data_IF_827039398511
#
_entry.id   IF_827039398511
#
_cell.length_a   1.000
_cell.length_b   1.000
_cell.length_c   1.000
_cell.angle_alpha   90.00
_cell.angle_beta   90.00
_cell.angle_gamma   90.00
#
_symmetry.space_group_name_H-M   'P 1'
#
loop_
_entity.id
_entity.type
_entity.pdbx_description
1 polymer ?
#
# COMPACT_ATOMS: atom_id res chain seq x y z
N UNK A 1 8.35 2.14 -8.29
CA UNK A 1 7.36 1.93 -7.67
C UNK A 1 6.60 3.33 -7.24
N UNK A 2 5.36 3.80 -7.48
CA UNK A 2 4.42 5.07 -7.08
C UNK A 2 4.64 4.56 -5.39
N UNK A 3 4.56 5.76 -4.82
CA UNK A 3 4.87 5.81 -3.34
C UNK A 3 3.61 6.90 -2.85
N UNK A 4 2.64 6.49 -1.81
CA UNK A 4 1.57 7.28 -1.25
C UNK A 4 2.35 7.56 0.24
N UNK A 5 2.61 8.36 0.70
CA UNK A 5 2.95 8.56 2.23
C UNK A 5 1.72 8.27 3.54
N UNK A 6 2.00 7.41 4.03
CA UNK A 6 0.89 6.77 5.17
C UNK A 6 1.23 8.29 6.74
N UNK A 7 1.89 8.78 6.80
CA UNK A 7 2.33 9.63 7.79
C UNK A 7 0.88 10.74 8.45
N UNK A 8 0.42 10.96 7.56
CA UNK A 8 -1.05 11.74 8.14
C UNK A 8 -2.12 11.36 7.71
N UNK A 9 -2.31 10.27 9.59
CA UNK A 9 -3.49 9.77 9.77
C UNK A 9 -3.76 9.62 11.20
N UNK A 10 -4.99 10.03 11.55
CA UNK A 10 -5.90 10.17 12.22
C UNK A 10 -5.66 9.55 13.77
N UNK A 11 -4.96 8.39 13.81
CA UNK A 11 -4.56 7.55 14.67
C UNK A 11 -3.22 7.75 15.15
N UNK A 12 -2.49 8.88 14.53
CA UNK A 12 -1.51 9.37 15.07
C UNK A 12 -2.05 10.11 16.28
N UNK A 13 -1.41 10.51 17.50
CA UNK A 13 -2.06 11.40 18.53
C UNK A 13 -1.48 12.49 18.22
N UNK A 14 -0.01 13.36 17.92
CA UNK A 14 0.03 14.27 16.53
C UNK A 14 -1.09 14.77 15.60
N UNK A 15 -1.38 14.23 14.93
CA UNK A 15 -2.20 14.43 13.84
C UNK A 15 -3.22 14.65 14.11
N UNK A 16 -4.04 13.84 14.91
CA UNK A 16 -5.40 13.80 15.80
C UNK A 16 -5.14 14.94 16.26
N UNK A 17 -4.40 15.61 17.08
CA UNK A 17 -4.16 17.10 18.15
C UNK A 17 -4.34 18.44 17.11
N UNK A 18 -3.76 18.24 15.79
CA UNK A 18 -3.57 19.13 15.03
C UNK A 18 -5.18 18.96 13.84
N UNK A 19 -5.58 18.01 13.86
CA UNK A 19 -7.08 18.33 13.43
C UNK A 19 -8.07 19.23 14.51
N UNK A 20 -8.56 18.33 15.52
CA UNK A 20 -9.05 18.91 16.54
C UNK A 20 -8.70 20.33 17.20
N UNK A 21 -7.07 20.86 16.70
CA UNK A 21 -7.47 22.29 17.24
C UNK A 21 -7.32 23.45 16.09
N UNK A 22 -7.30 22.53 14.74
CA UNK A 22 -6.87 23.62 13.41
C UNK A 22 -5.69 23.83 13.04
N UNK A 23 -4.70 23.07 13.61
CA UNK A 23 -3.27 23.52 13.49
C UNK A 23 -2.70 22.97 11.85
N UNK A 24 -2.23 24.01 11.44
CA UNK A 24 -1.62 23.71 10.52
C UNK A 24 -0.16 22.98 10.32
N UNK A 25 0.40 23.54 11.01
CA UNK A 25 2.05 23.45 11.26
C UNK A 25 2.06 22.16 11.12
N UNK A 26 1.83 21.36 12.22
CA UNK A 26 2.02 19.55 12.23
C UNK A 26 2.27 19.12 11.01
N UNK A 27 0.75 19.35 10.48
CA UNK A 27 0.13 18.58 9.28
C UNK A 27 1.09 18.81 8.17
N UNK A 28 1.56 20.22 7.62
CA UNK A 28 2.25 21.01 6.57
C UNK A 28 3.63 20.65 6.99
N UNK A 29 4.06 20.33 8.30
CA UNK A 29 5.58 19.55 8.42
C UNK A 29 5.89 18.04 7.90
N UNK A 30 4.52 16.83 8.26
CA UNK A 30 4.24 15.77 7.76
C UNK A 30 4.21 15.82 6.47
N UNK A 31 3.82 16.94 5.32
CA UNK A 31 3.38 16.86 4.18
C UNK A 31 5.19 17.02 3.28
N UNK A 32 5.37 18.25 3.70
CA UNK A 32 6.93 18.61 3.41
C UNK A 32 7.68 17.72 3.54
N UNK A 33 7.87 17.24 4.71
CA UNK A 33 8.94 15.86 5.30
C UNK A 33 8.66 14.58 4.35
N UNK A 34 7.54 14.11 4.08
CA UNK A 34 7.22 12.82 2.90
C UNK A 34 7.66 13.42 1.80
N UNK A 35 7.20 14.16 0.95
CA UNK A 35 7.68 14.64 -0.65
C UNK A 35 9.01 14.63 -0.13
N UNK A 36 10.08 15.55 0.56
CA UNK A 36 11.21 15.67 0.24
C UNK A 36 12.00 14.60 0.57
N UNK A 37 11.14 12.98 1.41
CA UNK A 37 11.44 11.83 1.27
C UNK A 37 11.36 10.89 -0.33
N UNK A 38 10.37 11.95 -1.12
CA UNK A 38 10.37 11.09 -2.64
C UNK A 38 8.94 10.27 -2.41
N UNK A 39 8.16 11.11 -1.56
CA UNK A 39 6.26 10.58 -1.78
C UNK A 39 5.65 11.09 -3.02
N UNK A 40 5.17 10.51 -4.36
CA UNK A 40 4.66 10.84 -5.03
C UNK A 40 3.48 11.06 -5.17
N UNK A 41 2.55 10.65 -3.56
CA UNK A 41 1.22 11.66 -3.55
C UNK A 41 1.48 11.14 -2.05
N UNK A 42 0.44 11.85 -1.25
CA UNK A 42 0.09 12.14 -0.01
C UNK A 42 -1.16 11.43 0.56
N UNK A 43 -1.04 10.28 1.33
CA UNK A 43 -2.58 9.67 2.24
C UNK A 43 -2.87 11.06 3.42
N UNK A 44 -4.43 10.71 3.28
CA UNK A 44 -5.12 11.87 4.22
C UNK A 44 -6.11 11.19 4.95
N UNK A 45 -5.85 10.18 5.72
CA UNK A 45 -6.52 9.66 6.67
C UNK A 45 -6.92 10.32 7.70
N UNK A 46 -8.51 10.90 7.54
CA UNK A 46 -9.36 11.54 8.89
C UNK A 46 -9.69 10.93 9.54
N UNK A 47 -10.02 9.38 9.18
CA UNK A 47 -10.93 8.24 9.82
C UNK A 47 -12.53 8.63 9.31
N UNK A 48 -13.40 8.12 10.29
CA UNK A 48 -14.97 8.36 9.89
C UNK A 48 -15.12 9.17 10.26
N UNK A 49 -15.48 10.82 11.16
CA UNK A 49 -15.23 11.37 11.17
C UNK A 49 -16.86 11.95 11.05
N UNK A 50 -18.02 11.32 11.50
CA UNK A 50 -19.14 11.53 11.40
C UNK A 50 -19.96 12.68 10.50
N UNK A 51 -20.20 13.61 11.73
CA UNK A 51 -20.67 14.81 11.72
C UNK A 51 -19.63 15.99 10.58
N UNK A 52 -18.16 15.69 11.26
CA UNK A 52 -17.19 17.03 11.15
C UNK A 52 -16.53 16.19 9.82
N UNK A 53 -17.03 15.52 9.32
CA UNK A 53 -15.97 15.20 8.30
C UNK A 53 -15.80 16.04 6.99
N UNK A 54 -16.95 16.50 6.22
CA UNK A 54 -16.49 17.38 5.39
C UNK A 54 -15.72 18.45 6.08
N UNK A 55 -16.05 19.00 6.65
CA UNK A 55 -15.20 20.63 7.19
C UNK A 55 -14.09 20.12 7.59
N UNK A 56 -13.91 19.00 8.03
CA UNK A 56 -12.15 18.41 8.44
C UNK A 56 -11.74 18.08 6.95
N UNK A 57 -12.03 16.89 5.98
CA UNK A 57 -11.01 16.94 4.82
C UNK A 57 -10.91 18.25 3.75
N UNK A 58 -11.98 19.26 4.19
CA UNK A 58 -11.62 20.34 3.23
C UNK A 58 -10.20 21.23 3.64
N UNK A 59 -10.47 21.03 5.18
CA UNK A 59 -9.33 22.03 5.75
C UNK A 59 -7.84 20.87 5.64
N UNK A 60 -7.95 19.79 5.52
CA UNK A 60 -6.90 19.01 5.58
C UNK A 60 -6.22 18.98 4.06
N UNK A 61 -6.98 19.20 3.35
CA UNK A 61 -6.87 19.27 1.76
C UNK A 61 -6.09 20.99 1.63
N UNK A 62 -6.68 21.86 1.91
CA UNK A 62 -6.52 23.49 1.83
C UNK A 62 -5.22 23.69 2.47
N UNK A 63 -4.81 22.85 3.66
CA UNK A 63 -3.67 23.13 4.47
C UNK A 63 -2.47 22.10 3.49
N UNK A 64 -2.62 21.19 2.93
CA UNK A 64 -1.45 20.42 2.39
C UNK A 64 -1.22 21.19 1.34
N UNK A 65 -1.99 21.34 -0.06
CA UNK A 65 -1.53 22.17 -0.77
C UNK A 65 -1.40 23.55 -0.99
N UNK A 66 -0.73 24.06 0.74
CA UNK A 66 -0.55 25.43 0.74
C UNK A 66 1.13 25.27 0.69
N UNK A 67 1.16 23.99 1.24
CA UNK A 67 3.14 23.41 1.15
C UNK A 67 3.55 22.21 0.03
N UNK A 68 2.91 21.37 -0.63
CA UNK A 68 3.07 20.68 -1.24
C UNK A 68 2.30 20.63 -2.83
N UNK A 69 2.76 20.00 -3.55
CA UNK A 69 1.99 19.90 -5.27
C UNK A 69 2.47 18.56 -5.51
N UNK A 70 2.03 17.44 -4.72
CA UNK A 70 1.49 16.11 -5.74
C UNK A 70 0.08 15.68 -4.87
N UNK A 71 -0.44 14.87 -5.71
CA UNK A 71 -1.70 14.17 -5.98
C UNK A 71 -2.14 13.76 -4.21
N UNK A 72 -3.22 13.84 -3.67
CA UNK A 72 -3.70 13.34 -2.37
C UNK A 72 -4.51 12.78 -2.44
N UNK A 73 -4.23 11.49 -1.84
CA UNK A 73 -4.97 10.17 -1.65
C UNK A 73 -6.11 10.15 -0.34
N UNK A 74 -7.33 10.29 -0.37
CA UNK A 74 -8.15 10.89 -0.12
C UNK A 74 -8.70 9.50 1.02
N UNK A 75 -8.39 9.26 2.20
CA UNK A 75 -8.96 8.07 2.55
C UNK A 75 -9.82 8.37 4.29
N UNK A 76 -11.09 8.01 3.89
CA UNK A 76 -12.44 8.18 4.61
C UNK A 76 -13.19 7.04 4.10
N UNK A 77 -14.01 6.50 5.36
CA UNK A 77 -15.56 5.76 4.73
C UNK A 77 -16.48 6.95 5.00
N UNK A 78 -16.60 7.76 5.08
CA UNK A 78 -17.32 9.34 4.89
C UNK A 78 -17.34 9.51 3.72
N UNK A 79 -18.33 9.21 2.78
CA UNK A 79 -18.78 9.65 1.60
C UNK A 79 -18.82 11.42 1.50
N UNK A 80 -19.59 11.53 2.26
CA UNK A 80 -19.60 13.28 2.00
C UNK A 80 -18.27 14.01 2.58
N UNK A 81 -17.42 13.34 3.37
CA UNK A 81 -15.86 14.28 3.49
C UNK A 81 -15.57 13.95 2.27
N UNK A 82 -15.37 12.50 1.52
CA UNK A 82 -14.39 12.34 0.45
C UNK A 82 -14.79 12.90 -0.73
N UNK A 83 -16.65 13.34 -0.63
CA UNK A 83 -16.97 14.39 -1.48
C UNK A 83 -16.17 15.92 -1.74
N UNK A 84 -16.15 16.37 -0.50
CA UNK A 84 -15.90 17.48 0.34
C UNK A 84 -14.52 17.76 -0.63
N UNK A 85 -13.93 16.72 -0.15
CA UNK A 85 -12.54 17.13 -0.44
C UNK A 85 -12.21 16.76 -2.13
N UNK A 86 -12.67 16.41 -2.73
CA UNK A 86 -12.55 16.13 -3.90
C UNK A 86 -12.99 17.45 -5.11
N UNK A 87 -13.86 18.26 -4.17
CA UNK A 87 -14.37 19.70 -5.00
C UNK A 87 -13.30 20.54 -4.49
N UNK A 88 -12.13 20.48 -3.57
CA UNK A 88 -11.06 21.40 -3.42
C UNK A 88 -9.65 20.97 -3.90
N UNK A 89 -9.14 19.20 -4.33
CA UNK A 89 -8.39 19.14 -4.93
C UNK A 89 -7.92 19.77 -5.81
N UNK A 90 -6.68 20.52 -6.61
CA UNK A 90 -6.44 21.03 -7.55
C UNK A 90 -5.77 19.86 -8.61
N UNK A 91 -5.07 18.92 -8.46
CA UNK A 91 -5.07 17.68 -8.91
C UNK A 91 -5.60 16.27 -8.68
N UNK A 92 -5.13 15.59 -9.82
CA UNK A 92 -6.01 14.71 -9.71
C UNK A 92 -5.59 13.71 -8.72
N UNK A 93 -7.02 13.42 -7.81
CA UNK A 93 -7.05 12.63 -6.41
C UNK A 93 -7.09 11.05 -6.34
N UNK A 94 -6.52 10.67 -5.46
CA UNK A 94 -6.51 8.99 -5.51
C UNK A 94 -7.80 9.14 -4.36
N UNK A 95 -8.91 8.12 -5.04
CA UNK A 95 -10.21 8.01 -3.54
C UNK A 95 -9.59 6.65 -3.08
N UNK A 96 -9.65 6.47 -1.24
CA UNK A 96 -9.12 5.31 -0.56
C UNK A 96 -10.85 4.99 -0.34
N UNK A 97 -11.31 3.89 0.11
CA UNK A 97 -11.41 3.17 -1.25
C UNK A 97 -12.59 2.32 -1.54
N UNK A 98 -13.21 2.18 -2.53
CA UNK A 98 -14.31 1.23 -2.72
C UNK A 98 -13.58 -0.72 -2.56
N UNK A 99 -14.94 -1.32 -2.27
CA UNK A 99 -14.63 -2.62 -2.37
C UNK A 99 -16.10 -3.74 -2.62
N UNK A 100 -15.79 -4.57 -2.50
CA UNK A 100 -17.11 -5.57 -3.55
C UNK A 100 -18.50 -5.25 -1.88
N UNK A 101 -18.49 -4.75 -0.80
CA UNK A 101 -19.62 -4.13 -0.20
C UNK A 101 -20.49 -3.48 -1.08
N UNK A 102 -22.02 -3.63 -0.69
CA UNK A 102 -22.79 -3.47 -1.80
C UNK A 102 -23.06 -2.29 -1.51
N UNK A 103 -22.94 -1.33 -0.65
CA UNK A 103 -23.12 0.38 0.23
C UNK A 103 -21.85 0.89 -0.65
N UNK A 104 -20.65 0.31 -0.53
CA UNK A 104 -19.45 1.17 -1.36
C UNK A 104 -19.58 0.83 -2.48
N UNK A 105 -19.79 -0.62 -3.15
CA UNK A 105 -19.60 -0.63 -4.75
C UNK A 105 -20.72 0.16 -5.43
N UNK A 106 -21.96 0.73 -4.64
CA UNK A 106 -22.76 1.32 -5.22
C UNK A 106 -22.22 2.84 -5.45
N UNK A 107 -21.93 3.82 -4.14
CA UNK A 107 -21.79 4.65 -4.25
C UNK A 107 -20.37 5.55 -4.82
N UNK A 108 -19.27 4.61 -4.12
CA UNK A 108 -17.42 5.25 -4.19
C UNK A 108 -17.30 5.20 -5.69
N UNK A 109 -17.75 4.25 -7.17
CA UNK A 109 -16.87 4.36 -8.22
C UNK A 109 -17.59 5.33 -9.02
N UNK A 110 -19.29 5.85 -8.89
CA UNK A 110 -19.91 7.00 -9.41
C UNK A 110 -19.33 8.55 -8.90
N UNK A 111 -18.49 8.55 -7.57
CA UNK A 111 -18.08 9.81 -6.86
C UNK A 111 -16.20 9.67 -7.50
N UNK A 112 -15.94 8.75 -7.23
CA UNK A 112 -14.84 8.91 -7.87
C UNK A 112 -14.77 9.21 -9.64
N UNK A 113 -15.63 8.69 -10.41
CA UNK A 113 -15.78 8.71 -12.18
C UNK A 113 -16.14 10.57 -12.02
N UNK A 114 -16.91 10.87 -11.25
CA UNK A 114 -17.71 12.67 -11.39
C UNK A 114 -16.61 12.95 -11.48
N UNK A 115 -15.55 13.12 -10.78
CA UNK A 115 -13.83 14.03 -10.22
C UNK A 115 -13.36 13.42 -11.01
N UNK A 116 -12.75 13.00 -11.50
CA UNK A 116 -12.23 12.42 -12.39
C UNK A 116 -11.04 11.67 -12.32
N UNK A 117 -11.31 10.93 -10.45
CA UNK A 117 -10.11 11.07 -9.70
C UNK A 117 -9.84 9.20 -9.58
N UNK A 118 -8.42 9.34 -9.17
CA UNK A 118 -7.92 7.66 -9.55
C UNK A 118 -8.82 6.94 -8.39
N UNK A 119 -9.52 5.52 -8.50
CA UNK A 119 -9.83 4.50 -7.00
C UNK A 119 -8.83 3.30 -6.62
N UNK A 120 -8.61 3.34 -5.72
CA UNK A 120 -8.14 2.16 -5.03
C UNK A 120 -9.32 1.28 -4.65
N UNK A 121 -9.78 -0.16 -5.33
CA UNK A 121 -10.23 -1.08 -4.89
C UNK A 121 -10.27 -2.40 -3.95
N UNK A 122 -10.74 -2.60 -3.18
CA UNK A 122 -10.04 -3.78 -2.36
C UNK A 122 -11.01 -5.10 -2.82
N UNK A 123 -10.06 -5.80 -3.13
CA UNK A 123 -10.83 -7.40 -3.09
C UNK A 123 -11.23 -7.70 -2.09
N UNK A 124 -12.08 -7.17 -1.16
CA UNK A 124 -12.63 -7.94 -0.23
C UNK A 124 -14.39 -7.53 -0.06
N UNK A 125 -15.32 -8.43 0.00
CA UNK A 125 -16.83 -8.38 0.43
C UNK A 125 -16.50 -7.83 1.85
N UNK A 126 -17.05 -8.44 2.54
CA UNK A 126 -17.70 -8.74 3.97
C UNK A 126 -16.25 -9.21 4.89
N UNK A 127 -15.67 -10.33 4.36
CA UNK A 127 -14.42 -10.93 4.92
C UNK A 127 -13.34 -10.54 4.01
N UNK A 128 -12.23 -10.75 4.40
CA UNK A 128 -11.21 -10.89 3.51
C UNK A 128 -10.63 -12.56 3.13
N UNK A 129 -10.63 -12.88 2.04
CA UNK A 129 -10.30 -13.93 1.68
C UNK A 129 -8.86 -14.22 1.95
N UNK A 130 -8.40 -15.82 2.12
CA UNK A 130 -7.18 -16.27 1.83
C UNK A 130 -6.49 -15.96 0.75
N UNK A 131 -7.52 -17.43 0.24
CA UNK A 131 -7.12 -17.96 -1.47
C UNK A 131 -7.05 -16.40 -2.39
N UNK A 132 -6.03 -16.43 -3.20
CA UNK A 132 -5.89 -15.81 -4.22
C UNK A 132 -6.89 -15.47 -5.43
N UNK A 133 -6.92 -16.90 -5.76
CA UNK A 133 -8.42 -16.86 -6.67
C UNK A 133 -9.41 -16.54 -6.27
N UNK A 134 -10.19 -16.70 -5.33
CA UNK A 134 -11.27 -15.88 -4.06
C UNK A 134 -11.28 -14.51 -4.18
N UNK A 135 -10.07 -13.76 -4.35
CA UNK A 135 -9.83 -12.54 -4.01
C UNK A 135 -9.80 -11.72 -5.90
N UNK A 136 -9.51 -12.27 -6.65
CA UNK A 136 -9.72 -11.92 -8.12
C UNK A 136 -10.66 -12.33 -8.46
N UNK A 137 -11.51 -13.29 -8.17
CA UNK A 137 -12.87 -13.96 -8.27
C UNK A 137 -13.76 -12.19 -7.70
N UNK A 138 -13.98 -11.92 -6.59
CA UNK A 138 -14.10 -10.68 -5.97
C UNK A 138 -14.03 -9.21 -7.44
N UNK A 139 -12.70 -9.39 -7.62
CA UNK A 139 -12.28 -8.37 -8.73
C UNK A 139 -13.43 -8.29 -9.85
N UNK A 140 -12.93 -9.34 -10.36
CA UNK A 140 -13.82 -9.73 -11.68
C UNK A 140 -15.18 -9.70 -11.37
N UNK A 141 -15.80 -10.33 -10.75
CA UNK A 141 -17.55 -10.76 -10.34
C UNK A 141 -18.15 -9.50 -10.02
N UNK A 142 -17.08 -8.50 -9.42
CA UNK A 142 -17.69 -7.13 -8.89
C UNK A 142 -17.10 -5.79 -8.77
N UNK A 143 -16.07 -6.01 -8.74
CA UNK A 143 -15.45 -4.75 -8.83
C UNK A 143 -15.14 -3.91 -10.27
N UNK A 144 -14.59 -5.13 -11.51
CA UNK A 144 -14.27 -4.92 -12.34
C UNK A 144 -16.03 -4.05 -13.06
N UNK A 145 -17.00 -5.02 -13.28
CA UNK A 145 -17.95 -4.76 -13.88
C UNK A 145 -18.58 -3.47 -13.52
N UNK A 146 -18.36 -2.85 -12.33
CA UNK A 146 -19.06 -1.92 -11.70
C UNK A 146 -17.75 -0.58 -12.23
N UNK A 147 -16.53 -0.76 -11.86
CA UNK A 147 -15.63 0.04 -12.42
C UNK A 147 -16.40 0.89 -13.83
N UNK A 148 -16.57 0.01 -14.79
CA UNK A 148 -16.40 -0.53 -16.22
C UNK A 148 -17.79 0.67 -16.37
N UNK A 149 -18.76 0.22 -15.71
CA UNK A 149 -20.29 0.67 -16.06
C UNK A 149 -20.25 2.58 -15.50
N UNK A 150 -18.99 2.69 -14.84
CA UNK A 150 -19.29 3.96 -14.24
C UNK A 150 -18.27 5.21 -15.03
N UNK A 151 -17.41 3.93 -16.08
CA UNK A 151 -16.51 4.83 -17.09
C UNK A 151 -15.29 5.13 -16.46
N UNK A 152 -14.55 4.49 -15.13
CA UNK A 152 -13.10 4.64 -15.03
C UNK A 152 -12.47 3.69 -15.62
N UNK A 153 -11.56 4.51 -16.54
CA UNK A 153 -10.07 3.83 -17.13
C UNK A 153 -9.68 2.78 -16.50
N UNK A 154 -9.22 1.22 -16.67
CA UNK A 154 -8.19 0.11 -15.93
C UNK A 154 -7.45 1.06 -15.50
N UNK A 155 -6.68 1.62 -15.69
CA UNK A 155 -5.05 2.60 -15.53
C UNK A 155 -5.32 3.77 -14.37
N UNK A 156 -6.36 3.48 -14.20
CA UNK A 156 -6.47 4.55 -13.47
C UNK A 156 -7.30 3.54 -12.03
N UNK A 157 -7.47 2.40 -11.80
CA UNK A 157 -7.37 1.69 -10.58
C UNK A 157 -6.57 1.01 -10.01
N UNK A 158 -6.32 1.10 -9.04
CA UNK A 158 -5.70 0.32 -8.36
C UNK A 158 -5.94 -0.35 -6.93
N UNK A 159 -6.05 -1.81 -7.69
CA UNK A 159 -6.27 -2.99 -7.25
C UNK A 159 -5.74 -3.54 -5.75
N UNK A 160 -6.52 -3.13 -4.47
CA UNK A 160 -5.64 -3.72 -3.25
C UNK A 160 -5.87 -5.16 -2.92
N UNK A 161 -4.82 -5.83 -3.07
CA UNK A 161 -4.97 -7.62 -2.38
C UNK A 161 -5.24 -7.81 -1.05
N UNK A 162 -5.25 -6.90 -0.03
CA UNK A 162 -5.05 -6.81 1.17
C UNK A 162 -3.80 -7.16 1.62
N UNK A 163 -2.84 -6.75 2.27
CA UNK A 163 -1.93 -7.85 3.19
C UNK A 163 -2.48 -7.52 4.53
N UNK A 164 -2.35 -8.39 5.25
CA UNK A 164 -2.68 -8.35 6.66
C UNK A 164 -0.88 -9.13 7.23
N UNK A 165 -1.29 -9.11 8.33
CA UNK A 165 0.04 -8.81 9.67
C UNK A 165 0.55 -10.13 8.97
N UNK A 166 1.79 -10.31 9.22
CA UNK A 166 2.51 -11.67 9.33
C UNK A 166 2.60 -12.92 10.61
N UNK A 167 2.12 -11.69 11.57
CA UNK A 167 1.86 -12.23 12.81
C UNK A 167 0.26 -12.93 13.07
N UNK A 168 0.40 -14.08 13.13
CA UNK A 168 -0.64 -15.16 12.80
C UNK A 168 -1.27 -14.96 11.79
N UNK A 169 -1.05 -14.33 10.92
CA UNK A 169 -1.96 -14.27 9.88
C UNK A 169 -1.10 -14.47 8.42
N UNK A 170 0.28 -14.88 8.49
CA UNK A 170 1.33 -15.11 7.82
C UNK A 170 0.81 -15.71 6.44
N UNK A 171 -0.21 -16.80 6.84
CA UNK A 171 -0.79 -17.36 5.13
C UNK A 171 -1.19 -16.58 4.09
N UNK A 172 -1.95 -15.41 4.56
CA UNK A 172 -2.07 -14.14 3.73
C UNK A 172 -1.22 -13.58 2.77
N UNK A 173 -0.01 -13.83 3.42
CA UNK A 173 1.65 -13.26 2.47
C UNK A 173 1.44 -13.68 1.04
N UNK A 174 1.84 -15.37 0.86
CA UNK A 174 2.34 -16.30 -0.21
C UNK A 174 0.59 -15.53 -1.39
N UNK A 175 -0.57 -15.39 -0.69
CA UNK A 175 -1.50 -15.21 -1.49
C UNK A 175 -1.78 -13.91 -2.22
N UNK A 176 -1.27 -12.98 -1.67
CA UNK A 176 -1.45 -11.39 -1.90
C UNK A 176 -0.33 -11.48 -2.97
N UNK A 177 0.62 -11.85 -3.42
CA UNK A 177 1.54 -11.92 -4.24
C UNK A 177 1.50 -12.48 -5.40
N UNK A 178 0.20 -13.68 -5.55
CA UNK A 178 -0.48 -14.43 -6.18
C UNK A 178 -1.60 -13.64 -7.02
N UNK A 179 -2.26 -12.94 -5.91
CA UNK A 179 -3.31 -11.79 -6.22
C UNK A 179 -2.76 -11.14 -7.31
N UNK A 180 -1.83 -10.63 -6.88
CA UNK A 180 -1.18 -9.32 -7.33
C UNK A 180 -0.74 -9.80 -8.97
N UNK A 181 -0.45 -10.51 -9.42
CA UNK A 181 0.16 -11.83 -10.77
C UNK A 181 -1.05 -11.99 -11.45
N UNK A 182 -2.02 -12.38 -10.97
CA UNK A 182 -3.22 -12.66 -11.69
C UNK A 182 -3.99 -11.37 -11.94
N UNK A 183 -3.79 -10.19 -11.03
CA UNK A 183 -4.71 -9.02 -11.52
C UNK A 183 -4.33 -8.12 -12.48
N UNK A 184 -2.50 -8.30 -12.87
CA UNK A 184 -1.99 -8.30 -14.14
C UNK A 184 -2.64 -8.88 -15.80
N UNK A 185 -3.09 -9.79 -15.59
CA UNK A 185 -3.83 -10.55 -16.74
C UNK A 185 -5.18 -10.39 -16.40
N UNK A 186 -6.46 -9.71 -15.57
CA UNK A 186 -7.61 -9.82 -15.97
C UNK A 186 -8.50 -8.70 -17.15
N UNK A 187 -7.38 -8.15 -17.51
CA UNK A 187 -7.82 -6.61 -18.77
C UNK A 187 -6.60 -5.75 -19.39
N UNK A 188 -7.05 -5.76 -20.42
CA UNK A 188 -5.75 -4.62 -21.03
C UNK A 188 -6.74 -3.50 -21.48
N UNK A 189 -5.86 -2.12 -20.89
CA UNK A 189 -4.70 -2.21 -20.24
C UNK A 189 -4.75 -3.16 -18.79
N UNK A 190 -4.02 -4.03 -18.57
CA UNK A 190 -4.35 -4.13 -16.97
C UNK A 190 -4.49 -3.25 -15.90
N UNK A 191 -5.45 -3.00 -14.79
CA UNK A 191 -5.63 -2.49 -13.77
C UNK A 191 -3.69 -2.37 -13.15
N UNK A 192 -3.62 -0.66 -12.07
CA UNK A 192 -2.69 -0.92 -11.18
C UNK A 192 -2.70 -1.63 -9.89
N UNK A 193 -2.11 -2.38 -9.48
CA UNK A 193 -2.11 -2.78 -7.92
C UNK A 193 -1.11 -2.04 -7.09
N UNK A 194 -2.21 -1.87 -6.03
CA UNK A 194 -1.52 -1.16 -4.86
C UNK A 194 -1.59 -1.93 -3.87
N UNK A 195 -0.77 -1.56 -2.33
CA UNK A 195 -0.96 -2.19 -1.60
C UNK A 195 -0.60 -1.49 -0.09
N UNK A 196 -1.66 -1.63 1.04
CA UNK A 196 -0.84 -1.01 2.50
C UNK A 196 0.61 -1.68 2.86
N UNK A 197 1.76 -1.40 2.40
CA UNK A 197 2.51 -2.65 2.58
C UNK A 197 3.43 -2.65 4.17
N UNK A 198 2.64 -1.29 5.17
CA UNK A 198 3.12 -1.24 6.20
C UNK A 198 2.14 -2.43 7.52
N UNK A 199 1.01 -2.73 6.93
CA UNK A 199 0.68 -3.98 7.35
C UNK A 199 0.80 -5.28 7.41
N UNK A 200 1.93 -5.50 6.98
CA UNK A 200 2.68 -6.68 6.95
C UNK A 200 3.29 -7.28 8.32
N UNK A 201 3.59 -5.96 9.22
CA UNK A 201 4.54 -5.89 9.96
C UNK A 201 3.25 -5.26 11.35
N UNK A 202 2.11 -5.43 11.00
CA UNK A 202 1.43 -5.19 12.31
C UNK A 202 1.30 -5.66 13.52
N UNK A 203 1.74 -5.53 14.41
CA UNK A 203 2.03 -6.15 16.01
C UNK A 203 3.76 -7.14 15.85
N UNK A 204 4.25 -6.91 14.92
CA UNK A 204 5.56 -7.46 15.02
C UNK A 204 6.54 -6.28 15.46
N UNK A 205 7.19 -6.30 16.46
CA UNK A 205 8.51 -5.46 16.94
C UNK A 205 8.78 -4.57 16.30
N UNK A 206 9.20 -3.41 16.41
CA UNK A 206 9.30 -2.01 15.94
C UNK A 206 10.90 -2.17 15.04
N UNK A 207 11.76 -2.68 15.78
CA UNK A 207 13.14 -2.89 15.08
C UNK A 207 12.82 -3.99 13.92
N UNK A 208 11.79 -4.76 13.78
CA UNK A 208 11.96 -5.65 12.76
C UNK A 208 10.98 -5.31 11.65
N UNK A 209 10.01 -4.69 12.01
CA UNK A 209 8.75 -4.13 11.53
C UNK A 209 9.87 -3.67 9.87
N UNK A 210 10.98 -2.80 9.86
CA UNK A 210 11.20 -2.73 8.91
C UNK A 210 11.90 -3.21 7.87
N UNK A 211 12.88 -4.13 8.31
CA UNK A 211 13.02 -5.40 7.63
C UNK A 211 11.80 -6.34 7.14
N UNK A 212 10.85 -6.62 7.56
CA UNK A 212 9.59 -7.20 7.32
C UNK A 212 9.07 -6.70 6.19
N UNK A 213 8.54 -5.64 5.94
CA UNK A 213 8.01 -5.10 4.83
C UNK A 213 8.76 -4.44 3.92
N UNK A 214 10.38 -3.98 4.16
CA UNK A 214 11.06 -4.32 3.00
C UNK A 214 11.27 -4.95 2.23
N UNK A 215 11.61 -6.36 2.88
CA UNK A 215 11.75 -7.57 2.07
C UNK A 215 10.43 -7.98 1.04
N UNK A 216 9.01 -8.21 1.86
CA UNK A 216 7.74 -7.81 1.55
C UNK A 216 7.92 -7.08 0.18
N UNK A 217 8.20 -5.92 0.12
CA UNK A 217 8.30 -4.44 -1.01
C UNK A 217 9.27 -5.60 -2.18
N UNK A 218 10.24 -6.37 -1.76
CA UNK A 218 10.86 -6.87 -3.58
C UNK A 218 10.36 -7.87 -3.64
N UNK A 219 9.81 -8.69 -3.16
CA UNK A 219 8.84 -9.97 -3.41
C UNK A 219 7.39 -9.41 -4.08
N UNK A 220 6.67 -8.25 -4.12
CA UNK A 220 5.75 -7.65 -4.55
C UNK A 220 5.94 -7.05 -5.96
N UNK A 221 7.52 -6.42 -5.92
CA UNK A 221 7.85 -5.84 -7.13
C UNK A 221 8.17 -6.73 -7.96
N UNK A 222 8.43 -7.97 -7.54
CA UNK A 222 8.80 -9.25 -8.35
C UNK A 222 7.47 -9.75 -9.19
N UNK A 223 6.20 -9.56 -8.21
CA UNK A 223 4.97 -9.94 -8.68
C UNK A 223 4.40 -9.13 -9.73
N UNK A 224 5.08 -7.71 -9.99
CA UNK A 224 4.73 -6.83 -10.80
C UNK A 224 3.66 -5.42 -9.86
N UNK A 225 4.21 -5.54 -8.25
CA UNK A 225 3.48 -4.47 -7.41
C UNK A 225 4.00 -2.89 -8.20
N UNK A 226 2.13 -2.19 -8.83
CA UNK A 226 2.73 -0.91 -9.11
C UNK A 226 3.41 0.43 -7.83
N UNK A 227 2.32 0.17 -6.83
CA UNK A 227 2.13 1.12 -5.94
C UNK A 227 1.95 0.74 -4.47
N UNK A 228 2.86 1.41 -3.13
CA UNK A 228 1.98 1.17 -2.28
C UNK A 228 1.81 2.23 -1.23
N UNK A 229 1.41 2.31 -0.36
CA UNK A 229 0.68 3.14 0.52
C UNK A 229 2.04 2.46 1.59
N UNK A 230 3.15 3.47 2.40
CA UNK A 230 4.25 3.63 2.79
C UNK A 230 4.75 4.45 3.57
N UNK A 231 5.68 4.67 4.99
CA UNK A 231 6.32 5.37 5.37
C UNK A 231 7.56 5.81 4.33
N UNK A 232 7.27 7.11 3.41
CA UNK A 232 8.53 7.08 2.40
C UNK A 232 10.06 7.52 2.84
N UNK A 233 10.22 7.90 4.38
CA UNK A 233 11.09 8.11 5.04
C UNK A 233 11.67 7.14 5.59
N UNK A 234 11.62 5.51 5.65
CA UNK A 234 12.66 4.78 5.75
C UNK A 234 12.98 4.15 4.86
N UNK A 235 14.57 4.66 5.10
CA UNK A 235 16.21 4.14 4.71
C UNK A 235 16.04 3.13 4.24
N UNK A 236 15.95 2.25 4.46
CA UNK A 236 16.18 0.28 4.44
C UNK A 236 14.78 0.20 3.30
N UNK A 237 13.55 0.38 3.11
CA UNK A 237 12.73 0.55 2.16
C UNK A 237 13.10 1.43 0.63
N UNK A 238 13.76 2.37 0.90
CA UNK A 238 14.06 2.91 -0.34
C UNK A 238 15.48 2.58 -0.85
N UNK A 239 16.49 1.91 -0.04
CA UNK A 239 17.45 1.22 -0.52
C UNK A 239 17.21 -0.09 -1.00
N UNK A 240 16.40 -0.99 -0.61
CA UNK A 240 15.62 -1.80 -1.18
C UNK A 240 15.18 -2.06 -2.46
N UNK A 241 14.24 -0.65 -2.56
CA UNK A 241 13.37 -0.52 -3.67
C UNK A 241 14.70 0.35 -4.96
N UNK A 242 15.18 1.06 -4.43
CA UNK A 242 16.60 1.19 -5.64
C UNK A 242 16.92 0.44 -5.79
N UNK A 243 18.00 -0.75 -5.33
CA UNK A 243 18.57 -1.76 -5.41
C UNK A 243 17.89 -2.60 -6.33
N UNK A 244 16.85 -2.95 -6.60
CA UNK A 244 16.42 -3.47 -7.40
C UNK A 244 15.61 -2.74 -8.80
N UNK A 245 15.50 -1.47 -8.57
CA UNK A 245 14.63 -0.75 -9.45
C UNK A 245 15.82 -0.88 -10.40
N UNK A 246 17.20 -0.31 -10.00
CA UNK A 246 18.44 0.05 -10.33
C UNK A 246 19.00 -0.93 -11.01
N UNK A 247 18.78 -2.23 -10.60
CA UNK A 247 19.59 -3.38 -10.71
C UNK A 247 20.94 -3.58 -10.08
N UNK A 248 20.79 -2.46 -9.04
CA UNK A 248 22.55 -2.91 -8.25
C UNK A 248 22.57 -4.17 -7.81
N UNK A 249 23.93 -4.89 -7.81
CA UNK A 249 24.63 -5.94 -7.93
C UNK A 249 25.64 -5.79 -7.18
N UNK A 250 26.12 -4.82 -6.52
CA UNK A 250 27.80 -3.67 -6.19
C UNK A 250 27.68 -4.52 -4.65
N UNK A 251 26.87 -4.95 -4.45
CA UNK A 251 26.59 -5.63 -2.96
C UNK A 251 26.59 -6.65 -2.65
N UNK A 252 26.72 -7.61 -1.43
CA UNK A 252 25.85 -9.02 -1.55
C UNK A 252 24.67 -9.11 -1.27
N UNK A 253 24.35 -8.03 -0.62
CA UNK A 253 22.99 -7.96 0.06
C UNK A 253 21.65 -7.68 -1.12
N UNK A 254 22.76 -6.45 -2.00
CA UNK A 254 22.27 -5.85 -3.51
C UNK A 254 21.91 -7.41 -4.41
N UNK A 255 22.55 -8.38 -4.28
CA UNK A 255 22.90 -9.11 -5.11
C UNK A 255 21.14 -10.27 -4.74
N UNK A 256 21.79 -10.50 -3.62
CA UNK A 256 20.39 -11.25 -2.50
C UNK A 256 18.83 -10.83 -2.75
N UNK A 257 18.99 -9.46 -2.88
CA UNK A 257 17.57 -9.20 -3.57
C UNK A 257 17.24 -8.99 -4.76
N UNK A 258 18.14 -8.83 -5.43
CA UNK A 258 17.75 -9.07 -6.69
C UNK A 258 17.76 -10.65 -7.66
N UNK A 259 18.25 -11.39 -6.96
CA UNK A 259 18.09 -12.97 -6.97
C UNK A 259 16.57 -13.16 -6.06
N UNK A 260 16.04 -12.60 -4.86
CA UNK A 260 14.85 -12.60 -4.25
C UNK A 260 13.40 -11.99 -5.04
N UNK A 261 13.64 -10.75 -6.46
CA UNK A 261 13.11 -10.46 -6.95
C UNK A 261 12.77 -10.95 -8.16
N UNK A 262 14.09 -12.07 -9.23
CA UNK A 262 14.01 -12.65 -9.97
C UNK A 262 13.07 -13.85 -9.68
N UNK A 263 13.84 -14.70 -8.71
CA UNK A 263 12.61 -15.97 -8.06
C UNK A 263 11.45 -15.88 -8.42
N UNK A 264 11.18 -14.08 -7.36
CA UNK A 264 9.55 -14.22 -7.72
C UNK A 264 8.81 -13.92 -8.74
N UNK A 265 9.45 -13.19 -9.43
CA UNK A 265 9.21 -12.89 -10.73
C UNK A 265 8.69 -14.17 -12.08
N UNK A 266 9.31 -15.29 -11.50
CA UNK A 266 9.08 -16.70 -12.41
C UNK A 266 8.88 -17.33 -11.39
N UNK A 267 8.05 -16.99 -10.16
CA UNK A 267 7.29 -17.58 -9.12
C UNK A 267 8.21 -19.07 -9.29
N UNK A 268 9.06 -19.01 -8.47
CA UNK A 268 9.94 -19.67 -7.70
C UNK A 268 10.94 -19.28 -6.40
N UNK A 269 10.87 -20.27 -5.73
CA UNK A 269 11.90 -20.16 -4.37
C UNK A 269 13.16 -19.37 -4.83
N UNK A 270 13.41 -18.67 -3.68
CA UNK A 270 15.08 -18.10 -3.41
C UNK A 270 15.92 -19.34 -2.75
N UNK A 271 16.56 -19.90 -3.89
CA UNK A 271 17.92 -21.21 -3.72
C UNK A 271 18.29 -20.22 -2.00
N UNK A 272 18.39 -21.28 -1.09
CA UNK A 272 18.99 -21.24 -0.65
C UNK A 272 20.46 -21.26 -0.43
N UNK A 273 21.38 -22.06 -1.22
CA UNK A 273 22.65 -22.18 -1.68
C UNK A 273 23.29 -20.93 -2.38
N UNK A 274 22.66 -19.75 -2.39
CA UNK A 274 22.98 -18.28 -2.89
C UNK A 274 23.12 -17.71 -1.47
N UNK A 275 22.81 -17.99 -0.50
CA UNK A 275 22.94 -17.11 0.92
C UNK A 275 23.64 -17.09 1.56
N UNK A 276 24.60 -16.21 1.91
CA UNK A 276 25.58 -16.56 3.01
C UNK A 276 25.46 -16.13 4.18
N UNK A 277 25.06 -17.46 4.95
CA UNK A 277 24.35 -17.20 6.45
C UNK A 277 24.89 -16.73 7.47
N UNK A 278 26.34 -16.51 7.07
CA UNK A 278 27.66 -16.26 8.09
C UNK A 278 27.65 -14.44 7.71
N UNK A 279 26.91 -13.86 7.20
CA UNK A 279 25.97 -12.30 7.06
C UNK A 279 25.18 -12.64 7.70
N UNK A 280 24.94 -11.73 8.21
CA UNK A 280 23.83 -11.55 9.32
C UNK A 280 22.66 -10.20 8.44
N UNK A 281 22.93 -9.71 7.31
CA UNK A 281 21.87 -9.03 6.32
C UNK A 281 21.00 -9.98 5.56
N UNK A 282 22.06 -11.10 5.21
CA UNK A 282 21.53 -11.98 4.06
C UNK A 282 20.38 -13.15 5.08
N UNK A 283 21.27 -13.73 6.10
CA UNK A 283 20.63 -14.20 7.35
C UNK A 283 19.20 -13.65 7.28
N UNK A 284 19.18 -12.10 8.08
CA UNK A 284 18.26 -11.62 8.08
C UNK A 284 16.31 -11.85 7.14
N UNK A 285 17.31 -11.21 5.79
CA UNK A 285 16.48 -11.38 4.48
C UNK A 285 16.19 -12.95 4.58
N UNK A 286 16.50 -13.52 4.23
CA UNK A 286 16.23 -15.41 3.91
C UNK A 286 15.34 -15.85 5.08
N UNK A 287 15.26 -15.90 6.15
CA UNK A 287 14.81 -15.85 7.40
C UNK A 287 13.40 -14.97 7.42
N UNK A 288 13.16 -13.82 6.97
CA UNK A 288 11.98 -13.15 6.75
C UNK A 288 10.96 -13.50 5.53
N UNK A 289 12.15 -13.89 4.20
CA UNK A 289 11.86 -14.89 3.10
C UNK A 289 10.68 -15.94 3.61
N UNK A 290 11.57 -16.50 4.31
CA UNK A 290 10.81 -18.19 5.01
C UNK A 290 9.15 -17.52 5.59
N UNK A 291 9.19 -17.04 6.42
CA UNK A 291 7.90 -16.14 7.15
C UNK A 291 7.02 -16.11 6.08
N UNK A 292 7.55 -15.18 5.46
CA UNK A 292 6.63 -14.74 4.49
C UNK A 292 5.79 -15.15 3.77
N UNK A 293 6.84 -16.73 3.21
CA UNK A 293 6.38 -17.76 2.05
C UNK A 293 5.46 -19.01 2.84
N UNK A 294 4.97 -18.17 4.37
CA UNK A 294 4.89 -19.35 5.16
C UNK A 294 5.25 -20.68 5.05
N UNK A 295 6.53 -20.81 5.22
CA UNK A 295 7.26 -21.81 5.44
C UNK A 295 7.77 -22.20 7.03
N UNK A 296 8.27 -21.08 7.76
CA UNK A 296 7.96 -21.05 9.29
C UNK A 296 7.36 -19.99 9.81
N UNK A 297 6.42 -20.65 10.80
CA UNK A 297 5.54 -19.65 11.74
C UNK A 297 6.79 -18.31 12.42
N UNK A 298 6.34 -17.46 12.16
CA UNK A 298 6.19 -16.42 12.86
C UNK A 298 6.73 -15.94 14.26
N UNK A 299 7.64 -15.94 14.97
CA UNK A 299 8.05 -15.39 15.94
C UNK A 299 9.46 -14.43 16.14
N UNK A 300 9.30 -13.65 17.14
CA UNK A 300 9.63 -12.62 17.20
C UNK A 300 11.43 -12.53 17.65
N UNK A 301 11.33 -13.97 18.46
CA UNK A 301 12.81 -14.42 18.23
C UNK A 301 13.22 -15.61 17.14
N UNK A 302 12.51 -15.53 16.44
CA UNK A 302 13.26 -16.46 14.98
C UNK A 302 13.82 -14.85 14.10
N UNK A 303 13.70 -14.05 13.93
CA UNK A 303 14.02 -13.07 13.22
C UNK A 303 14.88 -11.74 13.84
N UNK A 304 15.40 -12.38 14.60
CA UNK A 304 16.89 -11.99 16.30
C UNK A 304 17.91 -12.57 15.57
N UNK A 305 18.93 -12.49 15.28
CA UNK A 305 20.11 -12.65 14.92
C UNK A 305 21.22 -11.83 16.15
#
# INVERSE_FOLDING_TARGET
>A
MYKIGEEIQVISTKVRKAIEERSKAPIQQLAVAQVEAGADALEVNIGPQKKKGPEVMEWMVDTLQEVVDVPLCLDTTNLAAMEAGLKRVKQQAIVNSTSADPDRLRDVPPLAAKYDAKLIALTMGKNIAVEADKRVTIALEHLVPRIMEVGIPMDQVLMDPLILTVSGMQEYCPEAIETIRFLKQISDPPPLTLVGLSNVSNGVPRGNRSLVYSTYAVMLLGAGLDAAIVDPRDERLKEWVRIVEERDDSTPVGQLLLNLYDATAVMEDLDPGIVDMDDPDQAAIFKTVQVLQDKIIYADGYLQI
#
